data_IF_750379538679
#
_entry.id   IF_750379538679
#
_cell.length_a   1.000
_cell.length_b   1.000
_cell.length_c   1.000
_cell.angle_alpha   90.00
_cell.angle_beta   90.00
_cell.angle_gamma   90.00
#
_symmetry.space_group_name_H-M   'P 1'
#
loop_
_entity.id
_entity.type
_entity.pdbx_description
1 polymer ?
#
# COMPACT_ATOMS: atom_id res chain seq x y z
N UNK A 1 -30.68 -28.90 1.59
CA UNK A 1 -29.93 -28.13 0.75
C UNK A 1 -28.83 -28.34 1.08
N UNK A 2 -27.55 -28.58 -0.20
CA UNK A 2 -25.79 -29.18 0.01
C UNK A 2 -25.27 -28.20 0.79
N UNK A 3 -24.59 -27.45 1.83
CA UNK A 3 -23.78 -26.75 2.44
C UNK A 3 -22.71 -26.49 1.70
N UNK A 4 -22.43 -25.34 0.82
CA UNK A 4 -21.46 -24.84 -0.17
C UNK A 4 -20.56 -24.58 0.88
N UNK A 5 -19.54 -25.08 0.48
CA UNK A 5 -18.05 -24.83 1.16
C UNK A 5 -17.07 -24.36 -0.02
N UNK A 6 -16.22 -23.39 1.08
CA UNK A 6 -15.91 -22.32 -0.02
C UNK A 6 -14.18 -22.06 0.60
N UNK A 7 -13.17 -22.08 0.29
CA UNK A 7 -12.24 -21.97 0.65
C UNK A 7 -11.22 -20.59 0.35
N UNK A 8 -10.73 -19.76 1.04
CA UNK A 8 -9.95 -18.84 0.82
C UNK A 8 -8.80 -19.16 1.36
N UNK A 9 -7.32 -19.09 0.90
CA UNK A 9 -6.34 -19.22 0.86
C UNK A 9 -5.32 -17.74 0.93
N UNK A 10 -4.60 -17.21 1.99
CA UNK A 10 -3.96 -16.83 2.12
C UNK A 10 -5.33 -15.50 2.83
N UNK A 11 -4.35 -15.14 4.08
CA UNK A 11 -4.90 -14.61 5.27
C UNK A 11 -4.28 -12.66 5.15
N UNK A 12 -4.11 -12.65 3.85
CA UNK A 12 -3.80 -11.33 3.78
C UNK A 12 -4.79 -10.14 3.61
N UNK A 13 -5.00 -8.39 3.31
CA UNK A 13 -6.10 -7.81 3.08
C UNK A 13 -7.02 -7.96 1.80
N UNK A 14 -6.44 -9.06 0.68
CA UNK A 14 -7.05 -9.43 -0.19
C UNK A 14 -8.31 -10.25 -0.11
N UNK A 15 -7.69 -11.97 1.13
CA UNK A 15 -8.43 -12.80 1.91
C UNK A 15 -9.53 -12.39 2.56
N UNK A 16 -8.97 -11.24 3.59
CA UNK A 16 -9.87 -10.87 4.67
C UNK A 16 -11.08 -10.42 3.67
N UNK A 17 -11.10 -9.35 2.91
CA UNK A 17 -11.91 -8.46 2.01
C UNK A 17 -12.48 -9.75 1.41
N UNK A 18 -12.33 -11.05 1.16
CA UNK A 18 -13.11 -12.12 0.65
C UNK A 18 -13.88 -12.58 1.20
N UNK A 19 -13.53 -12.97 2.32
CA UNK A 19 -13.85 -13.57 3.05
C UNK A 19 -15.68 -12.97 3.82
N UNK A 20 -15.33 -11.40 4.53
CA UNK A 20 -15.69 -10.29 5.04
C UNK A 20 -16.99 -10.36 3.91
N UNK A 21 -16.98 -10.04 2.36
CA UNK A 21 -17.52 -10.17 1.27
C UNK A 21 -18.40 -11.27 1.28
N UNK A 22 -17.89 -12.19 1.40
CA UNK A 22 -18.80 -13.64 1.10
C UNK A 22 -20.04 -13.60 2.53
N UNK A 23 -19.53 -13.13 3.64
CA UNK A 23 -20.35 -12.94 4.82
C UNK A 23 -21.63 -12.25 4.49
N UNK A 24 -21.50 -11.35 3.66
CA UNK A 24 -21.70 -9.90 3.81
C UNK A 24 -23.33 -10.43 2.75
N UNK A 25 -22.96 -10.71 1.60
CA UNK A 25 -23.71 -10.92 0.65
C UNK A 25 -24.10 -11.93 -0.01
N UNK A 26 -23.72 -13.58 0.89
CA UNK A 26 -24.57 -14.86 0.35
C UNK A 26 -25.80 -14.47 0.41
N UNK A 27 -26.66 -14.85 -0.49
CA UNK A 27 -28.23 -15.53 -0.50
C UNK A 27 -27.91 -16.72 0.18
N UNK A 28 -27.83 -17.36 0.96
CA UNK A 28 -27.38 -18.92 1.24
C UNK A 28 -26.26 -18.86 2.41
N UNK A 29 -26.50 -19.81 3.15
CA UNK A 29 -25.33 -20.00 4.31
C UNK A 29 -23.89 -20.56 3.75
N UNK A 30 -23.00 -20.31 3.98
CA UNK A 30 -21.60 -20.55 3.44
C UNK A 30 -21.06 -21.48 4.67
N UNK A 31 -20.32 -22.30 4.21
CA UNK A 31 -19.28 -22.90 4.88
C UNK A 31 -17.64 -22.25 4.55
N UNK A 32 -17.27 -21.39 4.92
CA UNK A 32 -15.84 -20.33 4.96
C UNK A 32 -14.74 -21.41 5.50
N UNK A 33 -13.87 -21.44 4.93
CA UNK A 33 -12.54 -22.00 5.44
C UNK A 33 -11.33 -20.95 4.89
N UNK A 34 -10.44 -20.11 6.01
CA UNK A 34 -9.69 -19.43 5.24
C UNK A 34 -8.65 -19.78 6.26
N UNK A 35 -7.02 -20.00 5.37
CA UNK A 35 -6.07 -20.96 5.46
C UNK A 35 -5.16 -19.98 5.47
N UNK A 36 -4.60 -19.44 6.39
CA UNK A 36 -3.01 -18.48 6.60
C UNK A 36 -1.79 -19.57 6.86
N UNK A 37 -0.45 -19.36 6.36
CA UNK A 37 0.77 -20.12 6.80
C UNK A 37 1.29 -19.18 7.95
N UNK A 38 0.92 -17.88 7.54
CA UNK A 38 1.10 -17.13 9.29
C UNK A 38 0.78 -17.61 10.39
N UNK A 39 1.32 -16.91 11.52
CA UNK A 39 0.99 -16.81 13.02
C UNK A 39 -0.14 -16.42 13.21
N UNK A 40 -0.57 -14.83 11.94
CA UNK A 40 -1.33 -14.18 12.29
C UNK A 40 -1.78 -13.50 11.38
N UNK A 41 -3.08 -13.07 10.43
CA UNK A 41 -3.35 -12.52 9.40
C UNK A 41 -2.49 -10.75 9.10
N UNK A 42 -2.84 -10.43 8.02
CA UNK A 42 -2.59 -8.93 7.55
C UNK A 42 -1.34 -9.58 6.59
N UNK A 43 -1.09 -10.06 6.26
CA UNK A 43 -0.12 -10.42 4.97
C UNK A 43 1.35 -10.10 5.39
N UNK A 44 1.24 -9.20 3.85
CA UNK A 44 2.55 -8.08 4.13
C UNK A 44 2.79 -7.24 5.43
N UNK A 45 1.18 -6.40 5.43
CA UNK A 45 1.03 -5.45 6.30
C UNK A 45 0.41 -5.98 7.77
N UNK A 46 1.02 -6.47 8.55
CA UNK A 46 1.69 -6.49 9.55
C UNK A 46 2.37 -6.28 10.62
N UNK A 47 2.54 -6.50 11.98
CA UNK A 47 3.43 -5.87 13.14
C UNK A 47 4.58 -7.14 13.32
N UNK A 48 5.48 -6.55 13.93
CA UNK A 48 6.79 -7.35 13.97
C UNK A 48 6.83 -7.42 15.02
N UNK A 49 7.64 -7.84 16.07
CA UNK A 49 8.54 -7.83 17.11
C UNK A 49 9.40 -7.82 17.37
N UNK A 50 10.58 -6.47 16.99
CA UNK A 50 11.87 -6.45 17.49
C UNK A 50 12.17 -6.00 18.48
N UNK A 51 12.95 -6.62 19.60
CA UNK A 51 13.72 -6.71 20.82
C UNK A 51 12.70 -6.68 21.54
N UNK A 52 12.45 -5.56 22.36
CA UNK A 52 10.94 -4.79 23.43
C UNK A 52 9.80 -4.31 22.37
N UNK A 53 10.38 -3.56 21.27
CA UNK A 53 9.29 -3.07 20.14
C UNK A 53 8.61 -3.78 19.57
N UNK A 54 7.15 -3.55 18.95
CA UNK A 54 6.14 -4.08 18.39
C UNK A 54 6.18 -3.03 17.53
N UNK A 55 7.13 -2.82 16.01
CA UNK A 55 6.87 -2.39 14.80
C UNK A 55 6.38 -3.03 13.92
N UNK A 56 5.70 -2.16 12.75
CA UNK A 56 5.33 -2.91 11.69
C UNK A 56 6.31 -3.31 10.73
N UNK A 57 6.02 -4.05 9.80
CA UNK A 57 6.85 -4.89 8.62
C UNK A 57 6.85 -3.08 7.75
N UNK A 58 7.37 -2.32 7.99
CA UNK A 58 7.60 -0.80 7.43
C UNK A 58 6.02 0.26 7.18
N UNK A 59 6.33 1.03 7.56
CA UNK A 59 5.56 2.12 7.84
C UNK A 59 4.68 2.35 6.56
N UNK A 60 3.36 2.74 6.76
CA UNK A 60 2.27 2.67 5.88
C UNK A 60 1.46 3.87 5.71
N UNK A 61 1.03 4.71 4.74
CA UNK A 61 0.31 5.82 4.75
C UNK A 61 -1.05 4.82 4.13
N UNK A 62 -2.04 5.15 4.61
CA UNK A 62 -4.04 5.28 3.73
C UNK A 62 -4.04 6.51 3.27
N UNK A 63 -4.91 6.56 2.26
CA UNK A 63 -5.74 8.05 2.19
C UNK A 63 -7.36 7.76 2.34
N UNK A 64 -7.47 9.14 2.13
CA UNK A 64 -9.61 9.33 2.28
C UNK A 64 -10.07 8.52 0.73
N UNK A 65 -8.75 8.54 -0.23
CA UNK A 65 -9.75 7.76 -1.60
C UNK A 65 -9.51 5.95 -1.49
N UNK A 66 -9.33 5.65 -0.38
CA UNK A 66 -9.23 3.98 -0.15
C UNK A 66 -10.61 3.67 0.32
N UNK A 67 -12.15 3.88 -0.20
CA UNK A 67 -13.20 3.73 -0.24
C UNK A 67 -13.54 2.52 0.16
N UNK A 68 -12.89 1.17 -0.59
CA UNK A 68 -13.04 -0.17 -0.10
C UNK A 68 -12.56 -0.75 0.81
N UNK A 69 -11.05 -0.23 1.48
CA UNK A 69 -10.37 -0.35 2.34
C UNK A 69 -11.33 0.02 3.81
N UNK A 70 -11.67 1.99 3.62
CA UNK A 70 -12.90 2.49 4.74
C UNK A 70 -14.20 0.98 4.74
N UNK A 71 -14.98 0.94 3.51
CA UNK A 71 -15.99 0.36 3.82
C UNK A 71 -15.38 -0.79 4.41
N UNK A 72 -13.98 -1.64 3.66
CA UNK A 72 -14.21 -2.80 4.95
C UNK A 72 -14.02 -2.71 6.74
N UNK A 73 -13.26 -1.62 6.98
CA UNK A 73 -12.95 -1.18 8.49
C UNK A 73 -14.56 -1.13 8.84
N UNK A 74 -15.32 -0.37 8.47
CA UNK A 74 -16.63 -0.27 9.10
C UNK A 74 -17.42 -1.32 9.04
N UNK A 75 -17.31 -2.70 8.44
CA UNK A 75 -17.58 -3.68 8.33
C UNK A 75 -16.94 -4.46 9.43
N UNK A 76 -15.65 -4.38 9.82
CA UNK A 76 -15.42 -5.06 10.71
C UNK A 76 -15.40 -4.44 12.35
N UNK A 77 -15.82 -3.54 11.88
CA UNK A 77 -16.09 -2.42 13.65
C UNK A 77 -15.04 -1.82 14.01
N UNK A 78 -14.06 -1.42 12.85
CA UNK A 78 -12.70 -0.65 13.09
C UNK A 78 -13.41 0.68 13.28
N UNK A 79 -13.37 1.27 13.90
CA UNK A 79 -13.45 3.33 14.19
C UNK A 79 -12.28 3.80 13.13
N UNK A 80 -12.42 4.17 12.46
CA UNK A 80 -11.29 5.14 11.91
C UNK A 80 -10.59 5.68 12.73
N UNK A 81 -11.06 7.02 13.41
CA UNK A 81 -10.19 7.72 14.57
C UNK A 81 -9.40 7.11 15.84
N UNK A 82 -9.48 6.11 15.55
CA UNK A 82 -8.84 4.83 17.36
C UNK A 82 -8.12 4.54 16.70
N UNK A 83 -7.40 4.47 14.91
CA UNK A 83 -6.52 3.57 14.67
C UNK A 83 -5.63 4.74 13.36
N UNK A 84 -6.07 5.59 12.97
CA UNK A 84 -5.51 6.83 12.27
C UNK A 84 -6.13 7.92 12.95
N UNK A 85 -4.79 9.04 12.60
CA UNK A 85 -5.25 10.04 12.14
C UNK A 85 -5.37 10.81 10.59
N UNK A 86 -6.47 11.18 10.89
CA UNK A 86 -6.71 11.49 9.29
C UNK A 86 -6.20 13.19 9.37
N UNK A 87 -5.51 13.66 8.12
CA UNK A 87 -5.56 14.98 7.74
C UNK A 87 -5.38 15.76 6.75
N UNK A 88 -5.47 17.19 6.46
CA UNK A 88 -5.87 17.33 5.23
C UNK A 88 -4.27 17.06 4.25
N UNK A 89 -4.11 16.60 2.92
CA UNK A 89 -3.01 16.83 2.10
C UNK A 89 -1.99 17.55 3.07
N UNK A 90 -1.22 17.45 3.56
CA UNK A 90 -0.06 18.26 3.34
C UNK A 90 1.61 17.20 2.93
N UNK A 91 2.15 18.37 1.89
CA UNK A 91 3.76 17.48 1.41
C UNK A 91 4.73 18.71 1.82
N UNK A 92 5.80 17.96 2.80
CA UNK A 92 6.68 18.79 3.43
C UNK A 92 7.62 18.33 2.71
N UNK A 93 8.96 18.86 2.45
CA UNK A 93 10.17 18.11 1.28
C UNK A 93 10.94 18.87 2.07
N UNK A 94 12.25 18.34 2.99
CA UNK A 94 13.41 19.41 3.39
C UNK A 94 14.27 18.65 2.55
N UNK A 95 16.14 19.65 2.65
CA UNK A 95 17.08 19.08 2.19
C UNK A 95 17.96 20.26 2.46
N UNK A 96 18.55 18.96 3.66
CA UNK A 96 19.42 19.45 4.72
C UNK A 96 18.57 20.03 5.61
N UNK A 97 18.84 21.02 6.36
CA UNK A 97 18.13 22.33 6.80
C UNK A 97 16.99 22.98 6.71
N UNK A 98 16.76 22.40 5.03
CA UNK A 98 15.96 23.90 5.00
C UNK A 98 14.79 23.09 4.15
N UNK A 99 13.88 23.95 4.49
CA UNK A 99 12.17 23.33 3.68
C UNK A 99 12.48 24.08 2.11
N UNK A 100 12.38 22.82 1.13
CA UNK A 100 12.63 23.34 -0.03
C UNK A 100 10.66 22.82 -0.63
N UNK A 101 10.20 22.51 -0.42
CA UNK A 101 8.93 22.47 -0.78
C UNK A 101 7.48 22.42 0.38
N UNK A 102 6.48 23.24 0.05
CA UNK A 102 5.67 23.05 1.52
C UNK A 102 4.55 23.26 0.39
N UNK A 103 3.76 21.95 0.59
CA UNK A 103 1.85 22.16 -0.17
C UNK A 103 1.45 21.62 0.95
N UNK A 104 0.19 22.27 0.97
CA UNK A 104 -0.73 22.08 2.42
C UNK A 104 -2.17 22.25 1.65
N UNK A 105 -3.14 21.40 1.85
CA UNK A 105 -4.61 21.58 1.63
C UNK A 105 -5.44 22.63 2.67
N UNK A 106 -6.10 23.61 2.31
CA UNK A 106 -6.95 23.87 3.41
C UNK A 106 -7.91 22.82 3.75
N UNK A 107 -8.20 22.87 5.14
CA UNK A 107 -8.88 21.84 5.98
C UNK A 107 -10.21 21.91 5.58
N UNK A 108 -10.43 23.35 5.15
CA UNK A 108 -12.44 23.50 4.54
C UNK A 108 -12.46 24.13 3.51
N UNK A 109 -13.67 24.22 3.32
CA UNK A 109 -13.93 24.82 1.53
C UNK A 109 -14.29 24.09 0.34
N UNK A 110 -14.70 24.60 -0.79
CA UNK A 110 -14.81 23.72 -1.82
C UNK A 110 -13.76 23.21 -2.60
N UNK A 111 -13.89 21.84 -2.92
CA UNK A 111 -12.53 20.92 -3.22
C UNK A 111 -11.87 22.05 -3.96
N UNK A 112 -12.79 22.53 -5.53
CA UNK A 112 -11.82 23.04 -6.17
C UNK A 112 -10.81 24.18 -5.79
N UNK A 113 -11.83 24.79 -4.45
CA UNK A 113 -10.71 25.99 -3.75
C UNK A 113 -9.30 25.66 -3.23
N UNK A 114 -9.66 24.56 -2.65
CA UNK A 114 -8.54 24.05 -1.81
C UNK A 114 -7.20 23.74 -2.31
N UNK A 115 -8.00 23.14 -3.33
CA UNK A 115 -6.55 22.90 -4.94
C UNK A 115 -6.10 24.28 -5.73
N UNK A 116 -6.82 25.33 -5.06
CA UNK A 116 -6.19 26.58 -6.54
C UNK A 116 -5.36 27.53 -5.30
N UNK A 117 -6.29 27.46 -3.83
CA UNK A 117 -5.62 27.95 -2.93
C UNK A 117 -4.34 27.22 -2.62
N UNK A 118 -3.96 25.98 -2.23
CA UNK A 118 -2.73 25.60 -2.19
C UNK A 118 -1.57 25.78 -3.06
N UNK A 119 -2.23 25.71 -4.55
CA UNK A 119 -1.36 26.00 -5.50
C UNK A 119 -0.66 27.44 -5.50
N UNK A 120 -1.37 28.67 -5.06
CA UNK A 120 -1.31 29.77 -4.77
C UNK A 120 -0.19 29.86 -3.78
N UNK A 121 -0.54 29.56 -2.45
CA UNK A 121 0.34 29.56 -1.38
C UNK A 121 1.61 28.53 -0.95
N UNK A 122 1.83 27.66 -1.82
CA UNK A 122 2.43 26.57 -2.41
C UNK A 122 4.00 27.50 -2.36
N UNK A 123 4.73 27.00 -1.13
CA UNK A 123 6.20 27.46 -0.74
C UNK A 123 7.86 26.50 -1.41
N UNK A 124 9.05 27.13 -2.14
CA UNK A 124 9.60 26.31 -2.53
C UNK A 124 9.78 26.07 -4.00
N UNK A 125 8.25 26.65 -4.91
CA UNK A 125 8.27 26.70 -6.14
C UNK A 125 8.33 28.02 -6.45
N UNK A 126 9.23 28.03 -7.77
CA UNK A 126 9.53 29.57 -8.85
C UNK A 126 8.12 29.68 -9.72
N UNK A 127 7.78 30.75 -10.32
CA UNK A 127 6.88 30.83 -11.40
C UNK A 127 6.91 30.22 -12.35
N UNK A 128 8.29 29.79 -13.00
CA UNK A 128 8.32 28.68 -14.23
C UNK A 128 8.12 27.43 -13.32
N UNK A 129 7.84 26.67 -12.62
CA UNK A 129 7.98 25.49 -11.82
C UNK A 129 6.08 25.52 -11.49
N UNK A 130 5.67 26.71 -10.96
CA UNK A 130 4.11 26.89 -10.95
C UNK A 130 3.62 26.24 -12.23
N UNK A 131 4.12 27.45 -13.07
CA UNK A 131 3.29 27.08 -14.62
C UNK A 131 3.81 25.64 -15.51
N UNK A 132 4.67 24.86 -15.13
CA UNK A 132 5.04 23.83 -15.21
C UNK A 132 4.07 22.58 -15.00
N UNK A 133 3.88 22.80 -13.36
CA UNK A 133 2.90 22.30 -12.81
C UNK A 133 1.57 22.24 -13.27
N UNK A 134 1.14 23.24 -13.78
CA UNK A 134 -0.65 23.78 -14.54
C UNK A 134 -0.24 23.30 -15.58
N UNK A 135 0.96 22.95 -16.32
CA UNK A 135 0.64 22.56 -17.86
C UNK A 135 0.51 20.86 -17.56
N UNK A 136 1.46 20.51 -16.45
CA UNK A 136 0.81 18.69 -16.02
C UNK A 136 -0.16 18.54 -15.57
N UNK A 137 -1.05 19.25 -14.97
CA UNK A 137 -2.28 18.88 -14.61
C UNK A 137 -3.30 19.09 -15.63
N UNK A 138 -3.19 20.21 -16.74
CA UNK A 138 -3.98 20.30 -17.82
C UNK A 138 -3.93 18.86 -18.89
N UNK A 139 -2.39 18.81 -19.09
CA UNK A 139 -2.09 17.05 -20.06
C UNK A 139 -2.71 16.42 -19.36
N UNK A 140 -2.60 15.96 -18.01
CA UNK A 140 -3.05 14.56 -17.00
C UNK A 140 -4.86 14.95 -17.31
N UNK A 141 -5.73 16.10 -17.23
CA UNK A 141 -7.01 16.02 -17.25
C UNK A 141 -7.40 15.92 -19.53
N UNK A 142 -6.23 16.34 -19.75
CA UNK A 142 -6.93 16.39 -21.38
C UNK A 142 -6.52 15.71 -22.48
N UNK A 143 -5.04 15.08 -21.95
CA UNK A 143 -4.46 13.92 -22.82
C UNK A 143 -4.76 12.94 -22.72
N UNK A 144 -5.12 11.50 -23.38
CA UNK A 144 -4.87 10.26 -23.73
C UNK A 144 -2.91 9.94 -22.97
N UNK A 145 -3.16 9.03 -21.95
CA UNK A 145 -1.85 8.25 -21.27
C UNK A 145 -1.77 7.23 -21.99
N UNK A 146 -0.94 6.30 -22.73
CA UNK A 146 -0.65 5.30 -23.62
C UNK A 146 -0.24 3.86 -22.20
N UNK A 147 -1.17 2.98 -22.38
CA UNK A 147 -0.50 2.27 -21.36
C UNK A 147 1.46 1.74 -21.43
N UNK A 148 2.31 2.22 -22.09
CA UNK A 148 3.36 1.62 -22.35
C UNK A 148 4.24 3.54 -21.83
N UNK A 149 3.29 4.46 -21.52
CA UNK A 149 4.48 5.71 -21.04
C UNK A 149 4.65 5.58 -19.45
N UNK A 150 6.14 5.87 -19.30
CA UNK A 150 6.53 5.63 -18.50
C UNK A 150 6.30 7.31 -18.00
N UNK A 151 6.35 7.37 -16.59
CA UNK A 151 6.14 8.84 -16.02
C UNK A 151 7.28 9.52 -15.99
N UNK A 152 8.80 9.05 -16.08
CA UNK A 152 10.20 9.79 -16.44
C UNK A 152 9.68 10.48 -17.98
N UNK A 153 8.77 9.91 -18.99
CA UNK A 153 8.78 10.34 -20.17
C UNK A 153 7.41 11.05 -20.22
N UNK A 154 6.84 10.85 -19.47
CA UNK A 154 5.70 12.23 -19.60
C UNK A 154 6.32 13.45 -18.65
N UNK A 155 6.70 13.56 -17.57
CA UNK A 155 7.48 14.20 -17.17
C UNK A 155 8.47 14.95 -17.95
N UNK A 156 8.59 15.10 -19.21
CA UNK A 156 9.55 14.65 -20.06
C UNK A 156 8.74 15.90 -21.23
N UNK A 157 8.09 15.79 -21.62
CA UNK A 157 6.52 16.13 -22.52
C UNK A 157 5.94 17.07 -21.90
N UNK A 158 6.01 17.15 -20.49
CA UNK A 158 5.03 18.28 -20.08
C UNK A 158 6.22 19.37 -19.50
N UNK A 159 7.72 18.87 -19.90
CA UNK A 159 8.49 19.96 -19.39
C UNK A 159 8.69 20.32 -18.14
N UNK A 160 8.65 19.44 -17.03
CA UNK A 160 8.96 19.55 -15.70
C UNK A 160 10.60 19.39 -15.63
N UNK A 161 10.95 20.38 -14.60
CA UNK A 161 12.32 20.62 -14.37
C UNK A 161 12.52 19.68 -13.45
N UNK A 162 14.11 19.47 -13.35
CA UNK A 162 14.96 18.53 -12.51
C UNK A 162 14.84 18.92 -11.06
N UNK A 163 14.53 20.03 -10.61
CA UNK A 163 14.59 20.78 -9.53
C UNK A 163 13.19 20.18 -9.24
N UNK A 164 12.08 20.32 -9.75
CA UNK A 164 10.49 20.20 -9.55
C UNK A 164 10.20 18.54 -9.59
N UNK A 165 10.95 17.44 -10.32
CA UNK A 165 11.29 16.14 -10.18
C UNK A 165 11.29 15.93 -9.06
N UNK A 166 12.98 16.08 -8.20
CA UNK A 166 13.48 15.84 -7.00
C UNK A 166 12.72 16.92 -6.44
N UNK A 167 11.75 17.75 -6.41
CA UNK A 167 11.19 18.05 -4.54
C UNK A 167 10.01 17.44 -5.17
N UNK A 168 8.92 16.85 -5.67
CA UNK A 168 8.04 16.75 -5.79
C UNK A 168 7.31 15.68 -6.75
N UNK A 169 7.82 15.35 -7.76
CA UNK A 169 7.53 14.19 -9.11
C UNK A 169 8.14 12.82 -8.15
N UNK A 170 9.41 13.10 -8.10
CA UNK A 170 10.03 11.50 -7.57
C UNK A 170 9.69 11.31 -5.97
N UNK A 171 9.26 11.93 -5.04
CA UNK A 171 8.81 11.40 -3.95
C UNK A 171 7.64 10.94 -3.81
N UNK A 172 6.76 11.38 -5.04
CA UNK A 172 5.38 11.40 -4.68
C UNK A 172 5.04 9.44 -5.51
N UNK A 173 5.55 9.46 -6.68
CA UNK A 173 6.08 8.19 -7.63
C UNK A 173 6.76 6.91 -6.54
N UNK A 174 7.54 7.58 -6.26
CA UNK A 174 7.96 6.40 -4.97
C UNK A 174 7.45 5.98 -4.20
N UNK A 175 6.30 7.37 -3.61
CA UNK A 175 5.67 6.45 -2.20
C UNK A 175 4.25 5.68 -2.58
N UNK A 176 3.55 6.32 -4.32
CA UNK A 176 2.33 5.99 -4.86
C UNK A 176 2.77 4.34 -5.09
N UNK A 177 3.79 4.06 -5.72
CA UNK A 177 4.10 2.84 -7.32
C UNK A 177 5.17 2.25 -6.42
N UNK A 178 5.96 2.92 -5.91
CA UNK A 178 7.30 1.92 -5.15
C UNK A 178 8.28 1.68 -6.10
N UNK A 179 8.10 2.51 -7.77
CA UNK A 179 9.03 2.10 -9.12
C UNK A 179 9.74 3.40 -9.20
N UNK A 180 10.80 3.11 -10.02
CA UNK A 180 11.49 4.46 -10.28
C UNK A 180 10.85 5.25 -11.72
N UNK A 181 11.02 6.69 -11.85
CA UNK A 181 10.63 7.23 -12.86
C UNK A 181 10.61 6.06 -13.94
N UNK A 182 11.81 6.03 -14.38
CA UNK A 182 12.14 5.93 -15.89
C UNK A 182 11.29 4.61 -16.04
N UNK A 183 10.62 3.80 -15.24
CA UNK A 183 9.97 2.19 -15.73
C UNK A 183 8.74 2.61 -15.23
N UNK A 184 8.32 3.30 -14.32
CA UNK A 184 7.00 3.12 -13.66
C UNK A 184 5.90 3.62 -14.61
N UNK A 185 4.99 3.27 -14.10
CA UNK A 185 3.69 3.66 -15.37
C UNK A 185 2.94 4.70 -15.04
N UNK A 186 3.10 5.66 -16.22
CA UNK A 186 2.24 6.75 -16.21
C UNK A 186 0.74 6.42 -16.21
N UNK A 187 -0.04 5.50 -16.44
CA UNK A 187 -1.30 5.41 -16.48
C UNK A 187 -1.74 5.19 -15.23
N UNK A 188 -1.42 4.48 -14.53
CA UNK A 188 -1.26 3.74 -12.97
C UNK A 188 -1.47 4.84 -11.91
N UNK A 189 0.09 6.00 -12.30
CA UNK A 189 0.24 7.07 -11.29
C UNK A 189 -1.07 8.20 -11.64
N UNK A 190 -1.45 8.34 -12.80
CA UNK A 190 -2.65 9.23 -13.59
C UNK A 190 -3.82 8.76 -12.69
N UNK A 191 -4.14 7.87 -12.51
CA UNK A 191 -5.35 7.05 -11.40
C UNK A 191 -5.14 7.28 -10.02
N UNK A 192 -4.21 7.00 -9.79
CA UNK A 192 -3.92 7.61 -8.36
C UNK A 192 -4.11 9.06 -8.07
N UNK A 193 -3.66 9.61 -9.10
CA UNK A 193 -3.52 11.42 -8.71
C UNK A 193 -5.11 11.82 -9.32
N UNK A 194 -5.76 10.92 -9.88
CA UNK A 194 -7.31 11.12 -10.36
C UNK A 194 -8.30 10.55 -9.10
N UNK A 195 -7.74 10.05 -8.40
CA UNK A 195 -8.48 9.25 -6.95
C UNK A 195 -8.55 10.31 -6.13
N UNK A 196 -6.89 10.38 -6.18
CA UNK A 196 -6.84 11.17 -4.19
C UNK A 196 -6.52 12.54 -4.42
N UNK A 197 -6.57 13.33 -5.77
CA UNK A 197 -6.76 15.04 -5.92
C UNK A 197 -7.90 15.85 -6.58
N UNK A 198 -8.73 14.21 -7.42
CA UNK A 198 -9.40 15.11 -8.40
C UNK A 198 -11.66 14.49 -7.99
N UNK A 199 -10.89 13.12 -7.09
CA UNK A 199 -12.44 12.49 -6.73
C UNK A 199 -13.24 13.34 -5.56
N UNK A 200 -13.24 14.13 -5.10
CA UNK A 200 -13.65 15.62 -4.29
C UNK A 200 -12.88 15.59 -2.34
N UNK A 201 -13.67 15.98 -1.56
CA UNK A 201 -13.28 16.63 -0.52
C UNK A 201 -12.87 15.13 0.47
N UNK A 202 -12.03 15.23 1.04
CA UNK A 202 -11.49 14.30 1.97
C UNK A 202 -10.36 13.10 1.07
N UNK A 203 -10.79 12.83 0.00
CA UNK A 203 -9.87 11.86 -1.01
C UNK A 203 -8.75 11.89 -1.07
N UNK A 204 -8.09 13.14 -0.84
CA UNK A 204 -6.39 13.79 -0.84
C UNK A 204 -6.24 13.64 0.74
N UNK A 205 -7.05 13.16 1.43
CA UNK A 205 -6.38 13.30 3.08
C UNK A 205 -5.64 12.37 3.56
N UNK A 206 -4.20 12.53 4.39
CA UNK A 206 -4.03 11.91 4.63
C UNK A 206 -4.22 10.39 5.87
N UNK A 207 -4.47 9.25 5.73
CA UNK A 207 -4.67 8.88 7.27
C UNK A 207 -3.43 7.83 7.65
N UNK A 208 -2.61 8.72 8.61
CA UNK A 208 -1.37 8.54 9.54
C UNK A 208 -1.70 7.55 10.37
N UNK A 209 -1.05 5.70 10.09
CA UNK A 209 -1.52 4.85 11.35
C UNK A 209 -1.50 5.72 12.71
N UNK A 210 -1.94 5.37 13.89
CA UNK A 210 -1.65 5.78 15.14
C UNK A 210 -1.88 4.69 16.30
N UNK A 211 -1.98 3.27 15.93
CA UNK A 211 -1.95 1.95 16.19
C UNK A 211 -1.00 0.96 15.06
N UNK A 212 -0.38 -0.02 15.94
CA UNK A 212 0.35 -0.85 14.83
C UNK A 212 -0.67 -1.83 14.21
N UNK A 213 -0.20 -1.73 12.68
CA UNK A 213 -0.69 -2.34 11.39
C UNK A 213 -2.08 -3.67 11.92
N UNK A 214 -1.19 -4.50 13.20
CA UNK A 214 -2.08 -5.72 13.00
C UNK A 214 -3.50 -5.12 13.52
N UNK A 215 -4.00 -3.96 14.27
CA UNK A 215 -4.78 -3.03 14.44
C UNK A 215 -5.92 -2.74 13.76
N UNK A 216 -5.33 -2.31 12.99
CA UNK A 216 -6.11 -1.74 11.63
C UNK A 216 -6.57 -2.84 11.14
N UNK A 217 -6.52 -4.05 10.83
CA UNK A 217 -7.33 -5.07 10.40
C UNK A 217 -6.91 -6.27 10.75
N UNK A 218 -5.75 -6.80 11.12
CA UNK A 218 -5.42 -8.23 11.44
C UNK A 218 -6.39 -9.21 12.34
N UNK A 219 -6.47 -7.76 13.36
CA UNK A 219 -6.97 -8.41 14.99
C UNK A 219 -8.57 -8.32 14.88
N UNK A 220 -9.29 -6.97 14.18
CA UNK A 220 -10.54 -7.45 14.41
C UNK A 220 -11.25 -8.06 13.34
N UNK A 221 -10.08 -8.76 11.93
CA UNK A 221 -10.74 -9.06 10.69
C UNK A 221 -10.94 -10.58 11.73
N UNK A 222 -10.03 -10.82 12.21
CA UNK A 222 -9.84 -12.24 13.32
C UNK A 222 -11.08 -12.64 14.02
N UNK A 223 -11.03 -12.00 14.47
CA UNK A 223 -12.15 -11.78 15.69
C UNK A 223 -13.59 -11.88 14.90
N UNK A 224 -13.75 -10.56 13.76
CA UNK A 224 -14.98 -10.86 13.28
C UNK A 224 -15.73 -12.44 12.22
N UNK A 225 -14.12 -12.67 11.69
CA UNK A 225 -14.53 -14.00 10.70
C UNK A 225 -14.81 -14.51 11.91
N UNK A 226 -14.31 -15.09 12.63
CA UNK A 226 -14.55 -16.49 13.85
C UNK A 226 -15.79 -16.26 14.86
N UNK A 227 -16.23 -14.81 15.14
CA UNK A 227 -17.70 -14.45 15.48
C UNK A 227 -18.59 -15.01 14.58
N UNK A 228 -18.60 -14.50 13.25
CA UNK A 228 -19.81 -15.44 11.86
C UNK A 228 -19.28 -16.58 11.32
N UNK A 229 -18.51 -17.53 11.93
CA UNK A 229 -18.72 -18.79 11.62
C UNK A 229 -17.52 -19.35 10.64
N UNK A 230 -16.62 -18.34 10.29
CA UNK A 230 -15.63 -19.07 9.53
C UNK A 230 -13.99 -19.56 10.45
N UNK A 231 -14.36 -20.88 9.49
CA UNK A 231 -12.82 -21.29 10.09
C UNK A 231 -11.80 -21.21 9.82
N UNK A 232 -11.27 -20.49 10.50
CA UNK A 232 -9.66 -19.24 10.57
C UNK A 232 -8.74 -20.79 10.93
N UNK A 233 -7.72 -20.90 9.91
CA UNK A 233 -7.13 -22.53 10.24
C UNK A 233 -5.61 -21.10 10.08
N UNK A 234 -5.15 -20.77 10.92
CA UNK A 234 -3.67 -20.06 11.14
C UNK A 234 -2.30 -21.41 11.32
N UNK A 235 -1.17 -20.89 10.47
CA UNK A 235 -0.09 -21.98 11.13
C UNK A 235 -0.43 -22.78 9.71
N UNK A 236 -1.34 -22.65 8.85
CA UNK A 236 -1.63 -24.13 7.87
C UNK A 236 -1.02 -23.42 6.13
N UNK A 237 -0.22 -23.69 5.85
CA UNK A 237 0.11 -23.76 4.42
C UNK A 237 -0.60 -24.68 3.74
N UNK A 238 -1.28 -24.75 2.87
CA UNK A 238 -2.22 -24.93 1.74
C UNK A 238 -0.92 -25.50 0.99
N UNK A 239 -0.89 -26.47 0.13
CA UNK A 239 0.14 -26.95 -0.74
C UNK A 239 -0.07 -27.52 -2.03
N UNK A 240 -1.45 -27.65 -2.52
CA UNK A 240 -2.05 -28.11 -3.51
C UNK A 240 -3.21 -27.54 -3.67
N UNK A 241 -3.72 -26.81 -5.39
CA UNK A 241 -4.98 -26.34 -5.62
C UNK A 241 -5.28 -27.35 -6.81
N UNK A 242 -6.04 -28.12 -7.12
CA UNK A 242 -6.43 -29.23 -7.97
C UNK A 242 -7.80 -28.73 -8.38
N UNK A 243 -8.37 -28.12 -9.91
CA UNK A 243 -9.92 -28.54 -10.47
C UNK A 243 -10.03 -29.55 -10.74
N UNK A 244 -11.41 -30.09 -10.34
CA UNK A 244 -12.45 -31.13 -10.36
C UNK A 244 -13.35 -30.88 -11.17
N UNK A 245 -14.18 -31.94 -11.43
CA UNK A 245 -15.34 -31.59 -12.79
C UNK A 245 -16.33 -30.34 -11.88
N UNK A 246 -16.98 -30.61 -10.44
CA UNK A 246 -17.65 -30.12 -9.94
C UNK A 246 -16.94 -29.19 -8.71
N UNK A 247 -15.78 -28.67 -8.95
CA UNK A 247 -14.96 -28.24 -7.58
C UNK A 247 -13.52 -28.02 -7.66
N UNK A 248 -13.20 -28.10 -6.40
CA UNK A 248 -11.65 -27.90 -6.13
C UNK A 248 -11.26 -28.52 -5.10
N UNK A 249 -10.28 -29.14 -4.94
CA UNK A 249 -9.87 -30.50 -4.01
C UNK A 249 -8.46 -29.22 -3.51
N UNK A 250 -8.15 -28.70 -2.32
CA UNK A 250 -7.98 -27.95 -1.73
C UNK A 250 -6.54 -29.08 -0.63
N UNK A 251 -5.58 -29.49 -0.93
CA UNK A 251 -4.76 -30.52 0.27
C UNK A 251 -5.39 -31.79 0.29
N UNK A 252 -6.31 -32.13 -0.96
CA UNK A 252 -7.28 -33.35 -0.88
C UNK A 252 -8.38 -33.12 -0.45
N UNK A 253 -8.81 -32.29 -0.03
CA UNK A 253 -10.33 -31.83 0.44
C UNK A 253 -11.40 -31.31 -0.14
N UNK A 254 -12.27 -31.41 -0.91
CA UNK A 254 -13.29 -31.19 -1.61
C UNK A 254 -14.03 -29.66 -1.06
N UNK A 255 -13.70 -28.60 -2.03
CA UNK A 255 -14.38 -27.29 -1.76
C UNK A 255 -15.05 -27.09 -2.95
N UNK A 256 -16.26 -26.47 -2.95
CA UNK A 256 -17.02 -26.05 -4.32
C UNK A 256 -16.22 -24.78 -5.11
N UNK A 257 -15.84 -24.11 -4.19
CA UNK A 257 -14.96 -23.25 -5.21
C UNK A 257 -13.65 -22.71 -3.79
N UNK A 258 -12.83 -22.04 -4.79
CA UNK A 258 -11.76 -21.52 -3.85
C UNK A 258 -11.08 -20.14 -4.39
N UNK A 259 -10.91 -19.16 -3.40
CA UNK A 259 -10.42 -17.88 -3.68
C UNK A 259 -8.82 -18.05 -3.39
N UNK A 260 -8.17 -18.05 -3.98
CA UNK A 260 -6.72 -17.78 -3.78
C UNK A 260 -6.31 -16.31 -3.54
N UNK A 261 -6.14 -15.83 -2.41
CA UNK A 261 -5.78 -14.59 -2.24
C UNK A 261 -3.99 -14.62 -1.76
N UNK A 262 -3.27 -15.22 -2.08
CA UNK A 262 -1.70 -15.59 -2.16
C UNK A 262 -0.80 -14.42 -2.84
N UNK A 263 0.23 -13.55 -2.57
CA UNK A 263 0.97 -13.24 -3.46
C UNK A 263 1.61 -13.60 -4.72
N UNK A 264 1.35 -13.43 -5.73
CA UNK A 264 2.09 -14.34 -7.17
C UNK A 264 2.78 -14.98 -6.92
N UNK A 265 4.03 -14.67 -6.53
CA UNK A 265 5.17 -15.89 -6.12
C UNK A 265 4.71 -17.49 -5.38
N UNK A 266 3.81 -17.26 -4.68
CA UNK A 266 2.86 -18.23 -4.36
C UNK A 266 1.86 -18.87 -5.00
N UNK A 267 1.32 -17.98 -5.88
CA UNK A 267 -0.16 -18.63 -6.61
C UNK A 267 0.07 -19.61 -7.56
N UNK A 268 1.43 -19.48 -8.27
CA UNK A 268 1.19 -20.23 -9.16
C UNK A 268 1.73 -21.57 -9.23
N UNK A 269 2.67 -21.47 -7.76
CA UNK A 269 3.05 -22.85 -6.91
C UNK A 269 2.35 -23.86 -6.43
N UNK A 270 1.16 -23.61 -6.20
CA UNK A 270 -0.18 -23.88 -5.82
C UNK A 270 -0.69 -24.74 -6.96
N UNK A 271 -0.75 -24.44 -7.99
CA UNK A 271 -1.04 -25.74 -9.12
C UNK A 271 -0.21 -26.63 -9.41
N UNK A 272 -0.58 -27.65 -9.89
CA UNK A 272 -0.07 -28.69 -10.98
C UNK A 272 0.15 -28.52 -12.12
N UNK A 273 -1.01 -27.54 -12.65
CA UNK A 273 -0.71 -27.01 -13.80
C UNK A 273 -0.26 -25.85 -14.18
N UNK A 274 0.12 -24.76 -15.23
CA UNK A 274 0.36 -24.00 -15.08
C UNK A 274 -0.85 -22.78 -15.49
N UNK A 275 -0.65 -22.16 -14.56
CA UNK A 275 -1.86 -20.54 -14.79
C UNK A 275 -1.51 -20.57 -16.00
N UNK A 276 -2.49 -20.01 -16.78
CA UNK A 276 -2.86 -19.49 -18.01
C UNK A 276 -2.33 -17.57 -17.76
N UNK A 277 -1.65 -17.50 -19.19
CA UNK A 277 -1.32 -16.20 -19.80
C UNK A 277 -0.20 -15.44 -17.97
N UNK A 278 0.00 -16.94 -17.20
CA UNK A 278 0.44 -16.35 -15.66
C UNK A 278 1.76 -15.03 -16.44
N UNK A 279 2.03 -13.60 -15.94
CA UNK A 279 3.20 -13.00 -16.32
C UNK A 279 4.25 -12.93 -15.18
N UNK A 280 5.65 -12.98 -15.80
CA UNK A 280 6.67 -12.98 -14.83
C UNK A 280 6.72 -11.95 -14.36
N UNK A 281 6.99 -11.85 -12.82
CA UNK A 281 6.79 -10.34 -11.64
C UNK A 281 8.72 -10.16 -10.95
N UNK A 282 8.69 -8.49 -11.28
CA UNK A 282 9.61 -8.23 -10.62
C UNK A 282 8.93 -7.16 -9.48
N UNK A 283 9.55 -7.72 -8.23
CA UNK A 283 9.44 -7.24 -7.24
C UNK A 283 10.46 -6.08 -6.25
N UNK A 284 9.55 -4.81 -5.77
CA UNK A 284 10.42 -4.10 -5.49
C UNK A 284 10.16 -3.60 -3.46
N UNK A 285 11.33 -3.96 -3.25
CA UNK A 285 11.67 -4.04 -2.00
C UNK A 285 11.17 -2.34 -1.33
N UNK A 286 10.85 -2.92 0.04
CA UNK A 286 11.38 -1.13 1.09
C UNK A 286 11.78 -1.64 2.10
N UNK A 287 12.53 -0.61 2.63
CA UNK A 287 13.23 -0.87 3.71
C UNK A 287 12.77 0.09 4.36
N UNK A 288 12.81 0.13 5.88
CA UNK A 288 12.39 0.72 7.14
C UNK A 288 14.04 0.56 8.01
N UNK A 289 14.45 1.93 8.12
CA UNK A 289 15.17 2.36 9.51
C UNK A 289 14.26 2.79 10.64
N UNK A 290 14.00 1.83 11.66
CA UNK A 290 13.60 2.66 12.93
C UNK A 290 14.57 3.06 14.07
N UNK A 291 14.43 4.38 14.25
CA UNK A 291 15.48 5.21 15.34
C UNK A 291 14.54 5.62 16.30
N UNK A 292 15.28 5.60 17.75
CA UNK A 292 15.40 5.82 18.84
C UNK A 292 16.47 6.76 19.67
N UNK A 293 15.97 7.69 20.06
CA UNK A 293 16.47 8.84 20.76
C UNK A 293 16.35 9.19 21.74
N UNK A 294 17.59 9.35 23.12
CA UNK A 294 17.37 10.07 24.17
C UNK A 294 16.31 11.15 24.01
N UNK A 295 15.72 11.91 23.07
CA UNK A 295 14.55 13.09 22.99
C UNK A 295 14.34 12.95 21.76
N UNK A 296 12.99 13.62 21.62
CA UNK A 296 11.87 13.75 20.52
C UNK A 296 12.83 14.81 19.62
N UNK A 297 13.19 13.80 18.15
CA UNK A 297 13.82 14.52 17.03
C UNK A 297 12.38 15.11 16.47
N UNK A 298 12.98 16.59 16.35
CA UNK A 298 11.58 17.60 16.38
C UNK A 298 11.64 17.87 14.85
N UNK A 299 10.53 16.66 14.25
CA UNK A 299 10.22 17.20 12.62
C UNK A 299 9.20 18.02 12.46
N UNK A 300 9.29 18.81 11.40
CA UNK A 300 7.72 20.18 11.36
C UNK A 300 6.74 19.12 10.85
N UNK A 301 6.81 18.36 10.98
CA UNK A 301 5.28 17.58 10.48
C UNK A 301 5.48 16.05 10.93
N UNK A 302 4.33 15.35 11.38
CA UNK A 302 4.23 13.69 11.31
C UNK A 302 5.26 13.14 10.23
N UNK A 303 4.98 13.58 9.26
CA UNK A 303 5.66 13.20 7.88
C UNK A 303 6.33 13.93 7.21
N UNK A 304 7.60 13.92 6.83
CA UNK A 304 8.81 15.02 5.95
C UNK A 304 9.68 14.15 5.37
N UNK A 305 9.38 14.71 3.76
CA UNK A 305 10.17 14.28 2.74
C UNK A 305 11.57 14.54 2.78
N UNK A 306 12.63 13.71 2.24
CA UNK A 306 14.28 14.54 2.42
C UNK A 306 14.03 14.36 0.40
N UNK A 307 14.32 15.47 -0.36
CA UNK A 307 14.61 15.48 -1.27
C UNK A 307 16.27 15.14 -1.80
N UNK A 308 16.06 14.25 -2.71
CA UNK A 308 17.62 13.24 -3.10
C UNK A 308 17.98 12.63 -2.10
N UNK A 309 17.67 12.61 -0.70
CA UNK A 309 17.98 11.49 0.07
C UNK A 309 17.76 10.39 -0.09
N UNK A 310 18.89 9.55 1.00
CA UNK A 310 18.24 8.12 1.15
C UNK A 310 17.10 7.80 1.76
N UNK A 311 16.96 8.07 3.08
CA UNK A 311 15.87 8.67 3.58
C UNK A 311 14.56 8.51 3.05
N UNK A 312 13.86 9.01 1.81
CA UNK A 312 12.38 9.61 1.10
C UNK A 312 11.95 9.85 2.11
N UNK A 313 11.10 9.01 3.12
CA UNK A 313 10.12 9.73 4.29
C UNK A 313 10.55 9.82 5.49
N UNK A 314 9.95 9.95 6.67
CA UNK A 314 10.87 10.72 7.89
C UNK A 314 9.44 10.52 8.72
N UNK A 315 9.40 9.42 9.51
CA UNK A 315 7.84 9.74 10.25
C UNK A 315 7.90 9.75 11.97
N UNK A 316 7.62 10.86 12.11
CA UNK A 316 7.64 11.06 13.87
C UNK A 316 6.86 10.05 15.14
N UNK A 317 6.93 9.07 15.04
CA UNK A 317 6.39 7.94 15.85
C UNK A 317 5.77 8.53 17.26
N UNK A 318 6.70 8.98 17.77
CA UNK A 318 6.52 9.96 19.27
C UNK A 318 4.74 10.47 18.91
N UNK A 319 4.93 11.50 17.69
CA UNK A 319 3.43 12.04 17.68
C UNK A 319 2.63 11.40 17.03
N UNK A 320 2.84 9.82 16.68
CA UNK A 320 1.43 8.93 15.87
C UNK A 320 1.28 8.12 16.63
N UNK A 321 2.15 7.52 17.53
CA UNK A 321 1.88 6.19 17.93
C UNK A 321 2.40 6.48 19.57
N UNK A 322 2.94 7.40 20.07
CA UNK A 322 3.20 8.38 21.64
C UNK A 322 4.52 6.89 21.76
N UNK A 323 5.11 7.08 21.00
CA UNK A 323 6.78 6.32 20.92
C UNK A 323 7.89 7.04 21.23
N UNK A 324 8.09 7.16 22.67
CA UNK A 324 9.26 8.19 22.89
C UNK A 324 10.49 8.50 22.33
N UNK A 325 10.52 9.35 21.21
CA UNK A 325 12.26 9.16 20.50
C UNK A 325 12.10 8.64 19.59
N UNK A 326 10.97 7.92 18.88
CA UNK A 326 11.60 7.23 18.15
C UNK A 326 10.68 7.56 16.93
N UNK A 327 11.55 7.53 15.32
CA UNK A 327 11.16 8.22 14.35
C UNK A 327 11.43 6.63 13.41
N UNK A 328 10.71 6.36 12.17
CA UNK A 328 10.93 5.74 11.08
C UNK A 328 11.35 6.26 9.73
N UNK A 329 12.45 5.83 9.17
CA UNK A 329 12.80 6.52 8.15
C UNK A 329 12.64 4.89 6.79
N UNK A 330 11.94 5.52 5.82
CA UNK A 330 11.71 4.51 4.35
C UNK A 330 12.49 5.13 3.29
N UNK A 331 13.13 3.79 2.77
CA UNK A 331 13.78 4.23 1.52
C UNK A 331 12.98 3.00 0.15
N UNK A 332 11.86 3.22 -0.57
CA UNK A 332 10.98 2.94 -1.55
C UNK A 332 12.18 2.83 -2.82
N UNK A 333 11.42 1.37 -2.90
CA UNK A 333 12.65 0.80 -4.42
C UNK A 333 13.54 0.46 -4.35
N UNK A 334 13.91 0.27 -5.59
CA UNK A 334 15.53 -0.63 -5.58
C UNK A 334 16.45 0.30 -5.48
N UNK A 335 17.38 0.24 -5.31
CA UNK A 335 18.92 0.93 -4.74
C UNK A 335 19.84 0.35 -4.47
N UNK A 336 21.14 1.38 -4.29
CA UNK A 336 22.30 0.45 -3.77
C UNK A 336 22.19 -0.21 -1.51
N UNK A 337 21.53 0.57 -1.51
CA UNK A 337 21.03 0.69 -0.05
C UNK A 337 20.80 -1.21 0.16
N UNK A 338 20.26 -1.88 -0.77
CA UNK A 338 20.24 -3.68 -0.83
C UNK A 338 21.73 -4.00 -0.44
N UNK A 339 22.56 -3.67 -1.37
CA UNK A 339 23.64 -4.25 -0.83
C UNK A 339 24.54 -3.96 0.09
N UNK A 340 24.17 -3.42 1.11
CA UNK A 340 25.08 -2.60 2.24
C UNK A 340 24.59 -3.41 3.35
N UNK A 341 25.29 -3.59 4.31
CA UNK A 341 25.08 -4.58 5.61
C UNK A 341 24.23 -3.25 6.11
N UNK A 342 23.48 -4.20 7.62
CA UNK A 342 22.43 -3.29 8.19
C UNK A 342 23.13 -2.50 8.97
N UNK A 343 24.30 -1.89 9.23
CA UNK A 343 25.43 -1.34 10.34
C UNK A 343 24.96 -0.22 9.38
N UNK A 344 25.95 -0.49 8.23
CA UNK A 344 26.30 0.83 6.92
C UNK A 344 25.19 1.46 6.44
N UNK A 345 23.74 1.14 6.47
CA UNK A 345 22.40 1.42 6.23
C UNK A 345 21.53 2.30 7.42
N UNK A 346 22.45 2.00 8.60
CA UNK A 346 21.82 2.51 9.76
C UNK A 346 22.36 3.69 10.02
N UNK A 347 24.23 3.80 9.86
CA UNK A 347 24.93 4.95 9.93
C UNK A 347 25.05 6.22 8.71
N UNK A 348 24.23 5.27 7.70
CA UNK A 348 24.17 6.57 6.63
C UNK A 348 23.19 7.20 7.01
N UNK A 349 21.76 6.56 7.08
CA UNK A 349 20.24 6.80 7.42
C UNK A 349 20.52 8.26 8.77
N UNK A 350 21.41 7.52 9.70
CA UNK A 350 21.52 8.53 10.97
C UNK A 350 21.84 9.68 10.51
N UNK A 351 23.43 9.72 10.11
CA UNK A 351 24.32 11.03 9.37
C UNK A 351 23.03 12.25 8.83
N UNK A 352 22.42 11.12 7.52
CA UNK A 352 21.31 11.87 6.83
C UNK A 352 20.25 12.71 7.74
N UNK A 353 19.86 12.25 9.00
CA UNK A 353 18.67 12.67 10.16
C UNK A 353 19.27 13.87 10.93
N UNK A 354 20.47 13.11 11.17
CA UNK A 354 21.33 14.36 11.81
C UNK A 354 21.52 15.50 11.45
N UNK A 355 22.19 15.76 9.64
CA UNK A 355 22.04 16.62 9.10
C UNK A 355 20.77 17.42 8.53
N UNK A 356 19.66 16.73 8.76
CA UNK A 356 18.28 17.39 8.14
C UNK A 356 17.80 18.03 9.26
N UNK A 357 17.96 17.47 10.63
CA UNK A 357 17.22 17.55 11.82
C UNK A 357 17.76 17.93 13.21
N UNK A 358 19.29 17.74 12.81
CA UNK A 358 20.30 18.23 13.91
C UNK A 358 20.30 17.16 14.83
N UNK A 359 19.89 15.74 15.05
CA UNK A 359 19.39 14.77 15.69
C UNK A 359 20.63 13.93 16.33
N UNK A 360 20.86 13.92 17.50
CA UNK A 360 22.12 13.00 17.75
C UNK A 360 22.21 11.85 17.55
N UNK A 361 23.33 11.13 18.42
CA UNK A 361 23.02 9.49 17.98
C UNK A 361 21.80 9.03 18.28
N UNK A 362 21.27 7.67 17.79
CA UNK A 362 20.26 6.91 18.24
C UNK A 362 20.28 6.13 19.75
N UNK A 363 19.58 5.88 20.74
CA UNK A 363 20.09 5.50 21.13
C UNK A 363 19.86 3.53 21.04
N UNK A 364 19.44 3.42 20.23
CA UNK A 364 18.92 2.06 19.75
C UNK A 364 18.07 2.29 17.70
N UNK A 365 18.74 1.55 16.91
CA UNK A 365 18.33 1.66 15.34
C UNK A 365 18.29 -0.31 15.03
N UNK A 366 17.29 -0.20 14.45
CA UNK A 366 16.81 -1.17 13.57
C UNK A 366 16.63 -1.22 12.48
N UNK A 367 16.61 -2.42 11.33
CA UNK A 367 16.07 -2.33 10.13
C UNK A 367 15.48 -3.29 9.71
N UNK A 368 14.22 -3.18 9.07
CA UNK A 368 13.29 -3.90 8.56
C UNK A 368 13.00 -3.66 7.15
N UNK A 369 13.14 -5.07 5.94
CA UNK A 369 13.34 -5.13 4.89
C UNK A 369 12.22 -5.90 4.22
N UNK A 370 10.81 -5.32 3.68
CA UNK A 370 10.25 -6.31 3.05
C UNK A 370 11.14 -6.51 1.62
N UNK A 371 11.78 -7.44 1.41
CA UNK A 371 12.00 -7.78 -0.29
C UNK A 371 11.50 -7.69 -1.25
N UNK A 372 9.77 -8.14 -1.12
CA UNK A 372 8.65 -8.65 -1.88
C UNK A 372 7.45 -7.40 -1.29
N UNK A 373 7.92 -6.06 -0.79
CA UNK A 373 7.18 -5.38 -0.96
C UNK A 373 6.09 -4.86 -1.70
N UNK A 374 6.32 -4.84 -2.89
CA UNK A 374 5.34 -4.72 -3.80
C UNK A 374 5.88 -5.05 -5.24
N UNK A 375 4.78 -5.28 -6.03
CA UNK A 375 4.97 -5.48 -7.53
C UNK A 375 5.42 -4.32 -8.05
N UNK A 376 6.58 -4.21 -9.21
CA UNK A 376 6.67 -3.25 -9.74
C UNK A 376 5.76 -2.94 -10.79
N UNK A 377 5.66 -1.66 -10.50
CA UNK A 377 4.31 -0.89 -11.31
C UNK A 377 4.79 -0.34 -12.47
N UNK A 378 5.05 -0.99 -13.69
CA UNK A 378 6.18 -1.00 -14.85
C UNK A 378 4.62 -0.40 -15.67
N UNK A 379 5.26 0.72 -16.55
CA UNK A 379 4.57 0.44 -17.92
C UNK A 379 3.96 -0.07 -18.78
N UNK A 380 2.90 -0.49 -19.45
CA UNK A 380 2.54 -1.35 -20.22
C UNK A 380 2.30 -3.10 -19.40
N UNK A 381 2.60 -3.52 -17.91
CA UNK A 381 2.33 -4.50 -17.24
C UNK A 381 1.30 -5.35 -17.88
N UNK A 382 1.62 -6.92 -17.86
CA UNK A 382 0.47 -7.48 -18.34
C UNK A 382 -0.16 -7.97 -16.94
N UNK A 383 -1.58 -8.32 -17.32
CA UNK A 383 -2.12 -8.76 -16.42
C UNK A 383 -2.66 -10.24 -16.58
N UNK A 384 -2.65 -10.93 -15.03
CA UNK A 384 -3.11 -12.90 -15.43
C UNK A 384 -4.48 -12.22 -15.26
N UNK A 385 -4.95 -13.54 -15.61
CA UNK A 385 -6.72 -13.85 -15.56
C UNK A 385 -6.91 -13.95 -13.54
N UNK A 386 -8.23 -13.04 -13.76
CA UNK A 386 -8.78 -13.37 -12.22
C UNK A 386 -9.30 -14.43 -11.88
N UNK A 387 -9.63 -15.32 -13.20
CA UNK A 387 -10.24 -16.69 -13.31
C UNK A 387 -9.96 -17.82 -13.78
N UNK A 388 -8.89 -18.07 -13.40
CA UNK A 388 -7.77 -19.19 -14.33
C UNK A 388 -8.84 -20.66 -14.72
N UNK A 389 -9.38 -21.26 -13.79
CA UNK A 389 -10.96 -22.00 -13.95
C UNK A 389 -12.26 -21.54 -13.07
N UNK A 390 -13.07 -22.51 -13.38
CA UNK A 390 -14.53 -21.80 -13.02
C UNK A 390 -14.92 -21.55 -11.85
N UNK A 391 -13.90 -22.46 -11.05
CA UNK A 391 -14.45 -22.16 -9.23
C UNK A 391 -13.27 -21.97 -8.80
N UNK A 392 -12.12 -21.35 -9.10
CA UNK A 392 -10.68 -20.71 -9.05
C UNK A 392 -10.91 -19.41 -9.31
N UNK A 393 -10.94 -18.40 -8.59
CA UNK A 393 -11.01 -17.33 -8.04
C UNK A 393 -9.50 -16.57 -7.60
N UNK A 394 -9.11 -15.85 -8.15
CA UNK A 394 -7.87 -15.32 -7.62
C UNK A 394 -8.00 -13.98 -7.02
N UNK A 395 -7.44 -13.37 -6.22
CA UNK A 395 -7.21 -12.29 -5.61
C UNK A 395 -5.79 -11.66 -5.10
N UNK A 396 -5.37 -10.10 -4.60
CA UNK A 396 -4.74 -9.78 -4.36
C UNK A 396 -4.27 -8.76 -5.49
N UNK A 397 -3.30 -7.65 -4.96
CA UNK A 397 -3.21 -6.36 -5.48
C UNK A 397 -2.83 -6.04 -6.55
N UNK A 398 -2.14 -7.22 -7.50
CA UNK A 398 -1.64 -7.34 -8.71
C UNK A 398 -2.48 -7.79 -9.41
N UNK A 399 -4.01 -7.86 -9.24
CA UNK A 399 -5.03 -8.12 -10.23
C UNK A 399 -5.67 -6.97 -10.75
N UNK A 400 -5.44 -5.86 -9.84
CA UNK A 400 -6.04 -4.50 -10.10
C UNK A 400 -5.05 -3.46 -11.79
N UNK A 401 -5.62 -3.54 -12.68
CA UNK A 401 -4.80 -3.52 -13.78
C UNK A 401 -4.37 -1.77 -13.37
N UNK A 402 -5.24 -0.89 -13.35
CA UNK A 402 -5.09 0.80 -13.49
C UNK A 402 -5.01 0.81 -11.61
N UNK A 403 -4.53 0.11 -10.94
CA UNK A 403 -3.79 0.12 -9.58
C UNK A 403 -2.72 -0.17 -9.09
N UNK A 404 -1.81 0.36 -8.06
CA UNK A 404 -0.41 0.05 -7.70
C UNK A 404 -0.54 -1.02 -6.35
N UNK A 405 0.06 -1.85 -6.05
CA UNK A 405 0.19 -2.87 -5.02
C UNK A 405 0.07 -1.46 -3.99
N UNK A 406 -0.87 -1.73 -3.01
CA UNK A 406 -1.73 -0.97 -2.01
C UNK A 406 -2.72 -1.79 -1.74
N UNK A 407 -2.88 -1.45 0.03
CA UNK A 407 -3.82 -2.20 0.98
C UNK A 407 -5.39 -1.58 -0.31
N UNK A 408 -5.50 -0.98 -0.78
CA UNK A 408 -6.84 -0.41 -1.46
C UNK A 408 -7.13 -1.62 -2.64
N UNK A 409 -6.08 -1.89 -3.23
CA UNK A 409 -6.18 -3.16 -4.37
C UNK A 409 -6.17 -4.52 -3.93
N UNK A 410 -5.32 -4.61 -2.68
CA UNK A 410 -6.02 -5.83 -2.00
C UNK A 410 -6.94 -5.63 -1.30
N UNK A 411 -7.94 -5.19 -1.14
CA UNK A 411 -9.57 -5.21 -0.38
C UNK A 411 -10.34 -5.01 -2.19
N UNK A 412 -10.13 -4.50 -2.84
CA UNK A 412 -10.62 -3.86 -4.10
C UNK A 412 -10.55 -5.95 -4.56
N UNK A 413 -9.56 -6.27 -4.97
CA UNK A 413 -9.41 -7.28 -5.32
C UNK A 413 -9.78 -8.63 -4.84
N UNK A 414 -10.08 -8.62 -3.47
CA UNK A 414 -10.89 -9.37 -2.61
C UNK A 414 -12.66 -9.55 -2.37
N UNK A 415 -13.02 -8.23 -2.85
CA UNK A 415 -14.32 -7.87 -2.88
C UNK A 415 -14.30 -8.32 -4.29
N UNK A 416 -13.92 -8.38 -5.21
CA UNK A 416 -14.26 -8.19 -6.46
C UNK A 416 -14.29 -10.13 -6.91
N UNK A 417 -13.46 -10.84 -6.47
CA UNK A 417 -13.30 -11.98 -6.27
C UNK A 417 -14.60 -13.17 -5.61
N UNK A 418 -14.50 -12.37 -4.57
CA UNK A 418 -15.81 -12.80 -3.70
C UNK A 418 -17.42 -12.22 -4.55
N UNK A 419 -17.35 -11.41 -4.80
CA UNK A 419 -18.86 -11.28 -5.95
C UNK A 419 -18.79 -11.40 -6.88
N UNK A 420 -18.03 -12.16 -7.78
CA UNK A 420 -17.66 -12.79 -8.74
C UNK A 420 -17.97 -14.15 -8.73
N UNK A 421 -17.61 -15.41 -7.61
CA UNK A 421 -17.82 -16.20 -6.67
C UNK A 421 -19.51 -15.99 -6.86
N UNK A 422 -19.68 -15.26 -5.37
CA UNK A 422 -21.57 -15.04 -5.57
C UNK A 422 -22.69 -15.48 -6.51
N UNK A 423 -22.14 -14.58 -7.81
CA UNK A 423 -23.15 -14.79 -9.19
C UNK A 423 -23.11 -15.91 -9.64
N UNK A 424 -22.18 -16.85 -9.54
CA UNK A 424 -22.21 -18.19 -10.42
C UNK A 424 -22.94 -19.08 -9.08
N UNK A 425 -23.30 -18.35 -7.66
CA UNK A 425 -23.86 -19.53 -6.80
C UNK A 425 -25.28 -18.62 -6.42
N UNK A 426 -26.15 -17.68 -6.97
CA UNK A 426 -27.19 -17.02 -6.85
C UNK A 426 -28.25 -17.84 -7.89
#
# INVERSE_FOLDING_TARGET
>A
MENVRIAVIGGGWAGISAAATLLQHASRPLHITLFEAGKQLGGRARSVQLDQYVLDNGQHILMGAYQDTLQLWRQLGVVEHDVVRRQPFCLQVVQGQHTVLNYQLAASGPHWWRLLSAGLRVQGLSLRERWALVRAMAALLTQPILPQTTVAQWLGQTKQSDSLIRKLWEPLVLAALNTPLTTASMSVFAQVLRDSVLSGAGASDLLLPIQPLAALLALPALSFLQQNGVSCCLQRRVKQVEPVEKGVLVDGVFYHAVIVATAPQHTAALFTQPLPDWPQWDYHPIATVYCRYAQQVKLPYPMVGIAGGLGQWVFDRQSLYGENGMIAVVISGPGEHLTWSHVELIDRVTTEISACFAAPQPLWARVVIEKRATFACVAGREQPQSRPWPQIYLAGDYLIADYPATLESAVRSGKLAATQLLNQYQ
#
